data_IF_874194167883
#
_entry.id   IF_874194167883
#
_cell.length_a   1.000
_cell.length_b   1.000
_cell.length_c   1.000
_cell.angle_alpha   90.00
_cell.angle_beta   90.00
_cell.angle_gamma   90.00
#
_symmetry.space_group_name_H-M   'P 1'
#
loop_
_entity.id
_entity.type
_entity.pdbx_description
1 polymer ?
#
# COMPACT_ATOMS: atom_id res chain seq x y z
N UNK A 1 -18.62 16.94 1.21
CA UNK A 1 -18.54 18.94 0.49
C UNK A 1 -18.39 18.96 -0.18
N UNK A 2 -19.34 20.28 -0.49
CA UNK A 2 -19.00 21.44 -2.00
C UNK A 2 -17.75 22.10 -1.61
N UNK A 3 -17.16 21.72 -2.55
CA UNK A 3 -16.05 22.57 -3.06
C UNK A 3 -15.63 23.42 -3.54
N UNK A 4 -16.80 23.75 -4.17
CA UNK A 4 -17.32 25.26 -5.13
C UNK A 4 -17.58 26.48 -3.78
N UNK A 5 -15.70 27.18 -4.39
CA UNK A 5 -15.63 28.49 -3.50
C UNK A 5 -14.71 28.43 -2.69
N UNK A 6 -14.22 27.58 -2.44
CA UNK A 6 -12.59 27.70 -1.49
C UNK A 6 -11.53 28.13 -2.18
N UNK A 7 -10.58 29.03 -1.71
CA UNK A 7 -9.68 29.67 -2.24
C UNK A 7 -8.39 28.73 -1.92
N UNK A 8 -7.22 28.71 -3.29
CA UNK A 8 -6.52 27.95 -3.44
C UNK A 8 -5.41 27.61 -1.99
N UNK A 9 -5.26 28.71 -1.09
CA UNK A 9 -4.43 28.61 -0.37
C UNK A 9 -5.23 27.83 1.16
N UNK A 10 -6.82 28.16 1.22
CA UNK A 10 -7.72 27.10 2.30
C UNK A 10 -7.29 25.50 1.55
N UNK A 11 -7.63 25.48 0.29
CA UNK A 11 -7.53 23.86 -0.27
C UNK A 11 -6.27 23.45 -0.28
N UNK A 12 -4.78 24.24 0.09
CA UNK A 12 -4.00 23.36 -0.08
C UNK A 12 -3.41 23.00 1.61
N UNK A 13 -4.09 23.86 2.66
CA UNK A 13 -4.42 24.04 3.63
C UNK A 13 -5.34 22.25 3.88
N UNK A 14 -6.29 21.99 3.48
CA UNK A 14 -7.09 20.85 3.34
C UNK A 14 -6.16 20.05 3.11
N UNK A 15 -5.58 20.03 1.87
CA UNK A 15 -4.48 18.82 1.70
C UNK A 15 -3.57 18.07 2.62
N UNK A 16 -2.87 19.42 2.87
CA UNK A 16 -2.66 19.44 3.73
C UNK A 16 -2.42 18.19 5.04
N UNK A 17 -3.46 19.02 5.93
CA UNK A 17 -4.22 17.93 6.57
C UNK A 17 -4.81 16.73 6.75
N UNK A 18 -5.33 16.53 5.52
CA UNK A 18 -5.70 15.01 4.55
C UNK A 18 -4.27 14.35 4.34
N UNK A 19 -2.66 15.15 4.33
CA UNK A 19 -1.98 13.97 3.86
C UNK A 19 -1.23 13.68 5.57
N UNK A 20 -1.39 15.00 6.36
CA UNK A 20 -0.93 14.38 8.02
C UNK A 20 -1.79 12.99 8.73
N UNK A 21 -3.42 13.36 8.35
CA UNK A 21 -4.23 12.20 8.43
C UNK A 21 -3.53 11.24 8.11
N UNK A 22 -3.16 10.76 6.77
CA UNK A 22 -2.86 9.58 5.80
C UNK A 22 -1.73 8.70 6.30
N UNK A 23 -0.89 9.84 6.95
CA UNK A 23 0.46 9.22 7.20
C UNK A 23 0.72 8.90 8.97
N UNK A 24 -0.65 9.57 9.59
CA UNK A 24 -0.76 8.64 10.70
C UNK A 24 -1.60 7.58 10.83
N UNK A 25 -2.32 7.20 9.91
CA UNK A 25 -3.02 5.96 9.36
C UNK A 25 -2.11 5.13 8.99
N UNK A 26 -1.26 5.47 8.16
CA UNK A 26 -0.30 4.18 7.71
C UNK A 26 0.77 3.85 8.81
N UNK A 27 1.58 4.91 9.83
CA UNK A 27 2.18 4.26 10.47
C UNK A 27 1.33 3.88 11.93
N UNK A 28 0.39 4.02 11.72
CA UNK A 28 -0.68 3.21 13.30
C UNK A 28 -0.51 1.87 13.41
N UNK A 29 -0.50 0.98 14.10
CA UNK A 29 -0.40 -0.36 14.78
C UNK A 29 -1.68 -1.08 13.94
N UNK A 30 -2.82 -0.73 13.31
CA UNK A 30 -3.57 -1.02 13.02
C UNK A 30 -4.16 -1.07 11.42
N UNK A 31 -3.00 -0.45 10.55
CA UNK A 31 -2.94 0.36 8.86
C UNK A 31 -4.56 0.38 8.54
N UNK A 32 -5.49 0.53 9.03
CA UNK A 32 -6.62 0.15 8.41
C UNK A 32 -7.17 0.57 7.16
N UNK A 33 -6.93 -0.11 5.83
CA UNK A 33 -6.84 -0.03 4.61
C UNK A 33 -7.87 0.74 4.34
N UNK A 34 -9.49 0.36 4.58
CA UNK A 34 -10.62 1.28 4.09
C UNK A 34 -9.86 2.99 4.65
N UNK A 35 -9.48 3.49 5.83
CA UNK A 35 -9.37 4.34 5.67
C UNK A 35 -7.73 5.27 4.95
N UNK A 36 -7.23 4.38 4.98
CA UNK A 36 -6.17 4.72 3.95
C UNK A 36 -7.20 5.02 2.49
N UNK A 37 -7.39 4.03 1.83
CA UNK A 37 -8.70 4.09 0.67
C UNK A 37 -9.80 5.32 0.68
N UNK A 38 -10.12 6.11 1.94
CA UNK A 38 -11.19 6.84 1.66
C UNK A 38 -10.11 8.33 1.54
N UNK A 39 -9.42 8.44 2.67
CA UNK A 39 -8.30 9.52 2.53
C UNK A 39 -8.06 9.92 1.13
N UNK A 40 -7.03 9.18 0.68
CA UNK A 40 -6.51 9.16 -0.59
C UNK A 40 -8.04 9.45 -1.86
N UNK A 41 -9.28 9.35 -1.61
CA UNK A 41 -9.89 9.26 -2.24
C UNK A 41 -10.66 10.80 -2.21
N UNK A 42 -10.35 11.36 -0.55
CA UNK A 42 -10.52 12.91 -0.70
C UNK A 42 -9.22 13.48 -0.83
N UNK A 43 -8.06 13.17 -0.86
CA UNK A 43 -7.06 14.05 -1.12
C UNK A 43 -6.76 14.19 -3.02
N UNK A 44 -7.56 13.17 -3.29
CA UNK A 44 -7.80 12.95 -5.06
C UNK A 44 -8.74 14.06 -5.42
N UNK A 45 -10.04 14.21 -4.53
CA UNK A 45 -10.92 15.43 -5.17
C UNK A 45 -10.18 16.46 -4.67
N UNK A 46 -9.45 17.24 -3.95
CA UNK A 46 -8.80 18.08 -2.94
C UNK A 46 -7.98 18.65 -4.05
N UNK A 47 -6.81 17.62 -4.65
CA UNK A 47 -6.32 18.06 -5.82
C UNK A 47 -6.94 18.04 -6.99
N UNK A 48 -8.08 17.68 -7.87
CA UNK A 48 -8.82 18.04 -8.93
C UNK A 48 -9.19 19.56 -8.84
N UNK A 49 -9.98 19.57 -7.38
CA UNK A 49 -10.63 21.01 -7.59
C UNK A 49 -9.41 22.03 -7.09
N UNK A 50 -8.41 22.00 -6.85
CA UNK A 50 -7.13 22.81 -7.19
C UNK A 50 -6.72 23.01 -7.97
N UNK A 51 -6.55 21.98 -9.26
CA UNK A 51 -6.36 21.82 -10.55
C UNK A 51 -6.82 22.97 -11.23
N UNK A 52 -8.41 22.86 -10.87
CA UNK A 52 -9.17 23.65 -11.52
C UNK A 52 -9.04 25.11 -11.25
N UNK A 53 -8.85 24.98 -10.12
CA UNK A 53 -8.73 26.80 -9.07
C UNK A 53 -7.45 27.19 -10.09
N UNK A 54 -6.32 26.30 -9.90
CA UNK A 54 -5.24 27.17 -10.67
C UNK A 54 -5.19 26.92 -12.43
N UNK A 55 -6.14 26.81 -13.06
CA UNK A 55 -5.95 26.48 -14.18
C UNK A 55 -6.93 27.69 -14.91
N UNK A 56 -7.78 28.48 -13.92
CA UNK A 56 -8.97 29.09 -14.32
C UNK A 56 -8.60 30.46 -13.72
N UNK A 57 -7.43 30.82 -11.96
CA UNK A 57 -6.82 32.12 -11.63
C UNK A 57 -5.24 32.74 -11.30
N UNK A 58 -4.77 30.87 -12.33
CA UNK A 58 -3.31 31.01 -12.24
C UNK A 58 -2.85 31.09 -10.80
N UNK A 59 -1.31 31.10 -10.43
CA UNK A 59 -0.81 31.15 -9.10
C UNK A 59 -0.15 33.06 -9.23
N UNK A 60 -1.07 33.29 -8.00
CA UNK A 60 -0.85 35.34 -7.96
C UNK A 60 0.45 34.92 -7.30
N UNK A 61 0.80 34.33 -6.38
CA UNK A 61 1.92 34.83 -5.24
C UNK A 61 3.19 33.82 -5.02
N UNK A 62 4.05 33.89 -4.42
CA UNK A 62 5.20 33.41 -4.17
C UNK A 62 4.88 32.23 -3.41
N UNK A 63 3.91 32.89 -2.19
CA UNK A 63 4.17 32.15 -0.72
C UNK A 63 3.06 30.78 -1.24
N UNK A 64 1.88 31.05 -2.67
CA UNK A 64 1.21 29.62 -2.98
C UNK A 64 1.83 28.67 -3.53
N UNK A 65 3.10 29.01 -4.23
CA UNK A 65 4.09 27.81 -4.97
C UNK A 65 5.45 27.66 -3.66
N UNK A 66 5.48 28.36 -2.81
CA UNK A 66 6.50 27.43 -1.31
C UNK A 66 4.94 26.70 -0.96
N UNK A 67 3.66 26.75 -0.98
CA UNK A 67 2.76 26.06 -0.43
C UNK A 67 3.01 24.59 -1.38
N UNK A 68 2.72 24.78 -2.31
CA UNK A 68 2.50 23.64 -3.20
C UNK A 68 4.24 22.36 -3.23
N UNK A 69 5.33 23.04 -3.05
CA UNK A 69 6.35 22.42 -3.09
C UNK A 69 6.35 21.90 -1.49
N UNK A 70 5.55 22.17 -0.54
CA UNK A 70 5.70 22.04 0.48
C UNK A 70 4.56 20.42 0.70
N UNK A 71 3.68 20.62 -0.04
CA UNK A 71 2.35 19.85 -0.08
C UNK A 71 3.15 18.69 -1.33
N UNK A 72 3.67 19.29 -2.24
CA UNK A 72 4.47 18.02 -2.90
C UNK A 72 5.53 16.93 -2.52
N UNK A 73 6.37 17.42 -1.26
CA UNK A 73 7.14 17.14 -0.68
C UNK A 73 7.12 15.73 0.47
N UNK A 74 5.58 16.74 1.16
CA UNK A 74 5.04 15.58 1.82
C UNK A 74 4.09 14.39 0.87
N UNK A 75 3.71 14.26 0.03
CA UNK A 75 3.19 13.73 -1.27
C UNK A 75 4.22 12.39 -1.56
N UNK A 76 5.14 13.12 -2.06
CA UNK A 76 6.59 12.14 -2.52
C UNK A 76 7.08 11.61 -1.23
N UNK A 77 6.79 11.89 0.44
CA UNK A 77 6.99 10.86 1.54
C UNK A 77 6.07 10.05 1.75
N UNK A 78 4.61 10.14 1.55
CA UNK A 78 3.50 9.44 1.72
C UNK A 78 3.84 8.62 0.97
N UNK A 79 4.50 8.62 -0.47
CA UNK A 79 4.66 7.60 -1.23
C UNK A 79 5.49 6.46 -1.36
N UNK A 80 6.78 7.21 -0.55
CA UNK A 80 7.94 6.45 -0.13
C UNK A 80 7.82 5.54 1.02
N UNK A 81 7.03 6.16 2.47
CA UNK A 81 6.35 5.15 3.14
C UNK A 81 5.30 4.20 3.18
N UNK A 82 5.04 3.94 2.00
CA UNK A 82 3.72 3.30 1.46
C UNK A 82 4.65 2.12 0.62
N UNK A 83 5.75 2.53 0.05
CA UNK A 83 6.35 1.29 -0.79
C UNK A 83 7.36 0.84 0.18
N UNK A 84 7.85 1.45 1.34
CA UNK A 84 8.64 0.69 2.29
C UNK A 84 7.50 0.32 3.13
N UNK A 85 6.15 -0.09 3.11
CA UNK A 85 5.30 -0.97 3.68
C UNK A 85 4.45 -2.26 3.17
N UNK A 86 4.51 -1.86 1.90
CA UNK A 86 4.73 -2.98 0.59
C UNK A 86 5.91 -3.73 0.52
N UNK A 87 6.64 -3.41 0.51
CA UNK A 87 8.26 -4.11 0.71
C UNK A 87 8.48 -5.56 1.75
N UNK A 88 7.82 -4.32 2.88
CA UNK A 88 7.99 -5.48 4.10
C UNK A 88 6.82 -6.47 4.35
N UNK A 89 5.48 -5.92 3.90
CA UNK A 89 4.86 -7.47 3.07
C UNK A 89 4.90 -8.04 2.24
N UNK A 90 5.56 -8.09 1.43
CA UNK A 90 6.04 -8.75 0.27
C UNK A 90 7.30 -9.84 0.99
N UNK A 91 8.15 -9.68 2.01
CA UNK A 91 9.13 -10.07 2.87
C UNK A 91 8.11 -11.00 3.93
N UNK A 92 7.15 -10.96 4.63
CA UNK A 92 6.19 -11.44 5.90
C UNK A 92 5.80 -12.32 4.53
N UNK A 93 5.21 -12.05 3.62
CA UNK A 93 4.46 -13.31 2.34
C UNK A 93 5.54 -14.42 2.07
N UNK A 94 6.59 -14.00 1.53
CA UNK A 94 7.72 -14.91 1.32
C UNK A 94 8.05 -15.99 2.16
N UNK A 95 8.15 -15.00 3.58
CA UNK A 95 8.28 -16.22 5.02
C UNK A 95 7.26 -16.97 4.84
N UNK A 96 5.84 -16.56 4.84
CA UNK A 96 4.73 -17.62 5.17
C UNK A 96 4.62 -18.60 4.10
N UNK A 97 5.34 -18.18 2.45
CA UNK A 97 4.94 -19.28 1.72
C UNK A 97 6.05 -20.49 2.19
N UNK A 98 7.31 -19.45 2.40
CA UNK A 98 8.67 -20.86 2.95
C UNK A 98 8.20 -21.69 3.99
N UNK A 99 7.31 -20.95 4.88
CA UNK A 99 7.11 -21.79 5.96
C UNK A 99 6.02 -22.85 5.69
N UNK A 100 4.99 -22.40 5.03
CA UNK A 100 4.15 -23.47 4.24
C UNK A 100 4.33 -24.64 3.36
N UNK A 101 6.00 -24.14 2.97
CA UNK A 101 6.50 -25.19 2.35
C UNK A 101 7.21 -26.14 3.03
N UNK A 102 8.26 -25.74 4.59
CA UNK A 102 8.45 -26.57 5.11
C UNK A 102 7.23 -27.45 5.91
N UNK A 103 6.31 -26.37 6.22
CA UNK A 103 5.31 -27.41 7.23
C UNK A 103 4.79 -28.81 6.02
N UNK A 104 4.17 -28.45 4.66
CA UNK A 104 4.11 -29.32 3.86
C UNK A 104 4.89 -30.80 3.64
N UNK A 105 6.39 -30.18 3.87
CA UNK A 105 7.76 -31.04 3.95
C UNK A 105 7.50 -32.06 4.95
N UNK A 106 7.29 -31.33 6.16
CA UNK A 106 7.04 -32.64 7.37
C UNK A 106 5.77 -33.48 7.31
N UNK A 107 4.56 -32.93 6.76
CA UNK A 107 3.67 -33.19 6.19
C UNK A 107 3.57 -34.22 5.14
N UNK A 108 5.03 -35.05 4.83
CA UNK A 108 5.11 -36.65 4.41
C UNK A 108 4.34 -37.48 4.89
N UNK A 109 3.17 -37.81 4.16
CA UNK A 109 2.25 -39.03 4.86
C UNK A 109 3.36 -40.16 4.76
N UNK A 110 3.53 -41.19 6.00
CA UNK A 110 4.42 -42.04 6.18
C UNK A 110 3.97 -42.52 4.84
N UNK A 111 5.16 -42.70 4.21
CA UNK A 111 5.62 -43.75 2.82
C UNK A 111 5.25 -45.37 3.64
N UNK A 112 4.65 -45.65 3.55
CA UNK A 112 4.09 -47.39 4.22
C UNK A 112 5.03 -47.62 3.18
N UNK A 113 6.28 -48.23 3.36
CA UNK A 113 6.99 -48.67 2.75
C UNK A 113 5.98 -50.37 2.53
N UNK A 114 5.45 -50.26 1.37
CA UNK A 114 4.77 -51.14 0.54
C UNK A 114 5.98 -51.56 -0.16
N UNK A 115 6.40 -52.43 1.09
CA UNK A 115 6.75 -53.97 -0.07
C UNK A 115 5.22 -54.75 -0.18
N UNK A 116 5.22 -54.29 -1.55
CA UNK A 116 4.30 -55.58 -2.59
C UNK A 116 5.23 -56.20 -2.77
N UNK A 117 5.13 -57.95 -1.97
CA UNK A 117 5.89 -59.10 -2.20
C UNK A 117 6.43 -59.09 -3.51
N UNK A 118 7.21 -58.62 -3.78
CA UNK A 118 8.61 -59.57 -4.71
C UNK A 118 7.78 -60.50 -5.41
N UNK A 119 6.64 -60.74 -6.62
CA UNK A 119 6.88 -61.67 -7.57
C UNK A 119 8.21 -62.52 -7.64
N UNK A 120 8.62 -63.33 -6.70
CA UNK A 120 9.72 -63.77 -7.12
C UNK A 120 9.42 -64.89 -8.93
N UNK A 121 9.66 -63.90 -9.57
CA UNK A 121 9.86 -64.83 -10.85
C UNK A 121 11.10 -66.16 -11.01
N UNK A 122 11.12 -67.64 -10.25
CA UNK A 122 10.99 -68.28 -10.35
C UNK A 122 11.80 -68.73 -11.80
N UNK A 123 12.92 -68.23 -12.52
CA UNK A 123 13.35 -68.63 -13.81
C UNK A 123 14.15 -69.87 -13.88
N UNK A 124 13.91 -70.67 -13.62
CA UNK A 124 14.43 -72.25 -13.89
C UNK A 124 14.70 -72.50 -15.56
N UNK A 125 15.99 -72.48 -15.96
CA UNK A 125 17.14 -72.78 -16.99
C UNK A 125 18.07 -73.69 -16.71
#
# INVERSE_FOLDING_TARGET
MEWDGINLREGLLVLEECYDQLVKVIKGDSGDPQKITVLVAEAEQIVDSLSFVIQSSGLENQDEVEMMKAIKIKADAIVNLLREEMDAIAELFKNITTGRQALNAYDIPPIGLGYTEGKFVDRKK
#
